data_IF_808545692360
#
_entry.id   IF_808545692360
#
_cell.length_a   1.000
_cell.length_b   1.000
_cell.length_c   1.000
_cell.angle_alpha   90.00
_cell.angle_beta   90.00
_cell.angle_gamma   90.00
#
_symmetry.space_group_name_H-M   'P 1'
#
loop_
_entity.id
_entity.type
_entity.pdbx_description
1 polymer ?
#
# COMPACT_ATOMS: atom_id res chain seq x y z
N UNK A 1 -6.60 -3.16 -19.49
CA UNK A 1 -8.01 -1.58 -19.72
C UNK A 1 -6.32 -0.87 -18.69
N UNK A 2 -6.91 0.06 -18.91
CA UNK A 2 -5.94 1.41 -18.27
C UNK A 2 -6.71 1.59 -17.27
N UNK A 3 -6.28 2.29 -15.80
CA UNK A 3 -6.82 2.85 -14.45
C UNK A 3 -7.62 3.77 -15.04
N UNK A 4 -7.97 4.64 -15.70
CA UNK A 4 -9.45 5.65 -15.67
C UNK A 4 -10.24 4.60 -16.26
N UNK A 5 -10.17 3.63 -16.89
CA UNK A 5 -11.42 2.95 -17.44
C UNK A 5 -12.17 2.03 -17.00
N UNK A 6 -11.58 1.85 -15.19
CA UNK A 6 -12.19 1.22 -14.53
C UNK A 6 -12.32 1.66 -13.04
N UNK A 7 -11.95 3.19 -12.77
CA UNK A 7 -12.08 3.61 -11.80
C UNK A 7 -12.04 5.33 -11.72
N UNK A 8 -12.14 6.04 -10.84
CA UNK A 8 -12.11 7.45 -10.57
C UNK A 8 -11.09 7.90 -9.25
N UNK A 9 -10.09 8.87 -10.02
CA UNK A 9 -9.25 9.31 -9.19
C UNK A 9 -9.80 10.58 -8.37
N UNK A 10 -10.01 10.68 -7.34
CA UNK A 10 -10.26 12.34 -6.54
C UNK A 10 -8.97 12.80 -5.79
N UNK A 11 -8.82 13.47 -6.40
CA UNK A 11 -7.98 14.55 -4.91
C UNK A 11 -8.21 14.57 -3.60
N UNK A 12 -7.13 14.84 -2.66
CA UNK A 12 -7.41 14.60 -1.50
C UNK A 12 -7.83 16.28 -1.14
N UNK A 13 -7.83 16.38 0.13
CA UNK A 13 -8.48 17.91 0.67
C UNK A 13 -7.19 18.88 1.39
N UNK A 14 -7.02 20.16 1.41
CA UNK A 14 -6.09 20.66 1.66
C UNK A 14 -5.84 20.39 3.58
N UNK A 15 -5.52 19.16 3.86
CA UNK A 15 -5.00 18.21 4.93
C UNK A 15 -3.71 18.80 5.33
N UNK A 16 -3.05 19.61 6.78
CA UNK A 16 -1.87 19.79 7.04
C UNK A 16 -1.63 19.17 8.15
N UNK A 17 -0.84 19.29 8.70
CA UNK A 17 0.24 18.69 9.87
C UNK A 17 -0.35 19.06 11.14
N UNK A 18 -0.67 20.66 11.17
CA UNK A 18 -1.58 21.29 11.95
C UNK A 18 -3.29 20.68 12.26
N UNK A 19 -3.76 20.04 11.37
CA UNK A 19 -4.83 20.24 10.70
C UNK A 19 -5.82 18.85 12.06
N UNK A 20 -4.41 18.07 12.00
CA UNK A 20 -4.05 16.38 12.81
C UNK A 20 -4.61 16.71 14.49
N UNK A 21 -5.71 15.84 14.68
CA UNK A 21 -5.99 15.78 16.53
C UNK A 21 -6.20 14.52 16.73
N UNK A 22 -5.51 13.99 18.13
CA UNK A 22 -5.58 13.07 18.91
C UNK A 22 -7.04 11.78 18.74
N UNK A 23 -8.19 12.89 18.49
CA UNK A 23 -9.65 11.82 18.26
C UNK A 23 -10.22 12.55 17.04
N UNK A 24 -11.05 12.18 16.66
CA UNK A 24 -12.12 12.62 15.76
C UNK A 24 -12.47 11.81 14.24
N UNK A 25 -12.48 11.70 13.42
CA UNK A 25 -12.74 11.38 11.97
C UNK A 25 -11.27 11.14 11.46
N UNK A 26 -11.04 9.75 11.21
CA UNK A 26 -10.04 9.40 10.31
C UNK A 26 -9.48 9.62 9.39
N UNK A 27 -8.25 9.91 9.33
CA UNK A 27 -7.22 10.63 8.24
C UNK A 27 -6.24 9.78 8.11
N UNK A 28 -5.60 9.75 6.37
CA UNK A 28 -4.57 9.92 6.02
C UNK A 28 -3.92 10.74 5.33
N UNK A 29 -2.66 11.29 6.09
CA UNK A 29 -1.93 12.08 5.54
C UNK A 29 -0.92 11.60 4.61
N UNK A 30 0.04 12.50 3.46
CA UNK A 30 0.40 11.76 2.41
C UNK A 30 2.03 10.78 2.80
N UNK A 31 2.38 11.80 3.82
CA UNK A 31 3.29 11.05 4.65
C UNK A 31 3.64 10.31 5.20
N UNK A 32 2.19 9.92 5.85
CA UNK A 32 2.38 8.17 6.46
C UNK A 32 2.07 7.52 5.75
N UNK A 33 1.90 7.23 4.15
CA UNK A 33 1.88 6.09 3.70
C UNK A 33 3.42 5.94 3.26
N UNK A 34 4.31 6.77 3.74
CA UNK A 34 5.99 6.14 3.49
C UNK A 34 6.32 5.72 4.61
N UNK A 35 5.97 6.27 5.63
CA UNK A 35 6.67 6.02 7.28
C UNK A 35 5.74 4.86 7.88
N UNK A 36 4.29 4.58 7.67
CA UNK A 36 3.57 3.90 8.71
C UNK A 36 2.57 2.96 8.24
N UNK A 37 1.86 3.08 6.86
CA UNK A 37 1.26 2.35 6.28
C UNK A 37 2.10 0.83 5.41
N UNK A 38 1.65 -0.45 5.09
CA UNK A 38 2.35 -1.18 4.73
C UNK A 38 1.02 -1.20 2.84
N UNK A 39 0.92 -2.29 2.71
CA UNK A 39 -0.02 -2.80 1.61
C UNK A 39 -1.57 -2.23 1.91
N UNK A 40 -1.79 -2.33 2.72
CA UNK A 40 -3.20 -1.89 3.78
C UNK A 40 -3.12 -1.74 4.75
N UNK A 41 -4.65 -0.78 4.84
CA UNK A 41 -4.85 -0.40 6.39
C UNK A 41 -6.05 -0.42 6.65
N UNK A 42 -6.71 -0.96 8.07
CA UNK A 42 -8.16 -1.32 8.51
C UNK A 42 -8.40 -0.14 9.57
N UNK A 43 -7.45 0.53 10.03
CA UNK A 43 -7.66 1.73 10.94
C UNK A 43 -6.35 2.96 11.18
N UNK A 44 -6.52 3.78 11.10
CA UNK A 44 -5.95 5.52 10.88
C UNK A 44 -4.79 5.54 12.15
N UNK A 45 -3.90 6.08 11.63
CA UNK A 45 -2.90 6.92 12.63
C UNK A 45 -3.65 8.28 13.27
N UNK A 46 -4.05 8.91 12.78
CA UNK A 46 -4.47 10.10 13.00
C UNK A 46 -5.95 10.42 12.76
N UNK A 47 -5.96 11.43 13.03
CA UNK A 47 -7.70 12.10 13.55
C UNK A 47 -7.58 13.33 12.44
N UNK A 48 -9.09 13.88 12.41
CA UNK A 48 -9.05 15.21 12.23
C UNK A 48 -10.58 15.44 12.88
N UNK A 49 -10.73 17.08 13.29
CA UNK A 49 -11.81 17.52 13.14
C UNK A 49 -12.99 16.86 12.88
N UNK A 50 -14.53 17.25 13.67
CA UNK A 50 -15.57 17.13 12.76
C UNK A 50 -15.47 17.86 11.93
N UNK A 51 -15.66 19.50 11.97
CA UNK A 51 -15.67 20.67 11.38
C UNK A 51 -14.69 20.32 9.80
N UNK A 52 -13.76 19.63 10.13
CA UNK A 52 -12.76 19.77 8.69
C UNK A 52 -13.35 18.53 8.24
N UNK A 53 -13.53 17.04 9.00
CA UNK A 53 -14.81 16.40 8.28
C UNK A 53 -15.58 16.51 7.08
N UNK A 54 -16.01 17.14 7.58
CA UNK A 54 -17.48 17.67 6.84
C UNK A 54 -17.13 18.46 5.00
N UNK A 55 -15.61 19.38 5.69
CA UNK A 55 -15.43 19.69 4.08
C UNK A 55 -14.61 18.60 3.45
N UNK A 56 -13.89 17.77 4.55
CA UNK A 56 -13.30 17.05 3.28
C UNK A 56 -13.79 15.75 2.21
N UNK A 57 -12.88 15.69 1.31
CA UNK A 57 -13.01 14.55 0.34
C UNK A 57 -12.73 13.43 1.11
N UNK A 58 -13.42 12.73 1.09
CA UNK A 58 -13.24 11.13 1.95
C UNK A 58 -12.94 9.79 1.08
N UNK A 59 -12.37 9.09 1.05
CA UNK A 59 -11.82 7.78 0.93
C UNK A 59 -12.73 6.60 1.75
N UNK A 60 -13.39 5.55 1.23
CA UNK A 60 -14.14 4.90 1.28
C UNK A 60 -13.65 3.96 1.77
N UNK A 61 -14.29 2.27 2.29
CA UNK A 61 -13.98 1.35 1.75
C UNK A 61 -13.54 0.64 0.62
N UNK A 62 -12.55 -0.32 0.42
CA UNK A 62 -11.79 -0.49 -0.70
C UNK A 62 -10.83 0.28 -1.63
N UNK A 63 -11.34 1.65 -1.37
CA UNK A 63 -10.51 2.87 -1.92
C UNK A 63 -8.92 2.60 -2.06
N UNK A 64 -7.87 2.83 -3.10
CA UNK A 64 -6.66 3.03 -2.79
C UNK A 64 -6.13 4.54 -3.01
N UNK A 65 -5.70 4.75 -1.62
CA UNK A 65 -5.12 6.12 -1.29
C UNK A 65 -3.83 6.08 -1.40
N UNK A 66 -3.20 6.90 -2.63
CA UNK A 66 -2.33 7.11 -3.29
C UNK A 66 -1.33 8.33 -2.83
N UNK A 67 -0.11 8.35 -2.45
CA UNK A 67 0.62 9.81 -2.32
C UNK A 67 1.56 10.19 -3.86
N UNK A 68 0.76 11.67 -3.87
CA UNK A 68 1.02 11.92 -5.31
C UNK A 68 2.28 13.10 -5.52
N UNK A 69 3.17 12.90 -4.34
CA UNK A 69 4.23 13.25 -4.08
C UNK A 69 5.25 12.98 -3.20
N UNK A 70 6.50 12.91 -3.42
CA UNK A 70 7.54 12.16 -3.56
C UNK A 70 8.75 13.23 -3.21
N UNK A 71 9.99 12.61 -2.53
CA UNK A 71 11.43 13.26 -2.27
C UNK A 71 11.89 12.69 -3.79
N UNK A 72 11.54 10.91 -4.12
CA UNK A 72 12.32 10.55 -4.80
C UNK A 72 11.27 9.56 -6.20
N UNK A 73 11.93 9.19 -7.21
CA UNK A 73 11.39 8.70 -8.03
C UNK A 73 10.81 7.46 -8.04
N UNK A 74 10.88 6.44 -6.94
CA UNK A 74 10.74 4.99 -6.53
C UNK A 74 9.60 5.13 -5.55
N UNK A 75 9.37 5.83 -4.64
CA UNK A 75 8.53 6.13 -3.47
C UNK A 75 6.81 6.77 -3.98
N UNK A 76 7.47 8.23 -4.63
CA UNK A 76 5.82 8.57 -6.10
C UNK A 76 5.04 7.40 -5.68
N UNK A 77 3.66 8.16 -6.00
CA UNK A 77 3.00 6.73 -5.84
C UNK A 77 2.56 5.38 -5.30
N UNK A 78 3.42 4.92 -4.23
CA UNK A 78 3.34 4.58 -2.63
C UNK A 78 2.04 4.29 -2.87
N UNK A 79 1.04 3.35 -2.41
CA UNK A 79 -0.55 3.25 -2.60
C UNK A 79 -0.54 2.11 -1.00
N UNK A 80 -1.76 2.30 -0.67
CA UNK A 80 -2.68 1.83 0.82
C UNK A 80 -3.83 1.61 0.32
N UNK A 81 -3.73 0.37 0.38
CA UNK A 81 -5.71 0.20 0.55
C UNK A 81 -6.56 0.25 1.59
N UNK A 82 -7.76 0.93 1.43
CA UNK A 82 -8.25 1.11 2.93
C UNK A 82 -9.15 0.09 2.65
N UNK A 83 -8.90 -0.58 3.75
CA UNK A 83 -10.26 -1.52 4.23
C UNK A 83 -10.97 -1.47 5.72
N UNK A 84 -10.90 -0.32 6.18
CA UNK A 84 -11.23 0.22 7.16
C UNK A 84 -12.79 0.06 7.05
N UNK A 85 -14.03 0.47 8.09
CA UNK A 85 -15.46 0.66 8.19
C UNK A 85 -15.85 1.88 7.63
N UNK A 86 -14.75 3.24 8.43
CA UNK A 86 -15.48 4.06 7.98
C UNK A 86 -14.55 5.50 7.14
N UNK A 87 -15.50 5.48 6.49
CA UNK A 87 -15.22 7.23 5.41
C UNK A 87 -13.93 7.98 6.06
N UNK A 88 -12.72 7.81 5.58
CA UNK A 88 -11.57 8.85 5.92
C UNK A 88 -11.00 10.02 4.58
N UNK A 89 -10.42 10.73 5.57
CA UNK A 89 -10.32 12.43 4.79
C UNK A 89 -8.63 12.15 4.21
N UNK A 90 -8.66 12.72 2.88
CA UNK A 90 -7.36 12.05 2.95
C UNK A 90 -6.51 13.62 2.35
N UNK A 91 -4.97 14.04 2.38
CA UNK A 91 -4.58 14.91 1.96
C UNK A 91 -4.29 15.35 0.65
N UNK A 92 -4.06 16.52 0.49
CA UNK A 92 -4.06 17.19 -0.65
C UNK A 92 -2.67 16.67 -1.93
N UNK A 93 -1.53 16.25 -1.26
CA UNK A 93 -0.32 15.43 -1.88
C UNK A 93 -0.68 13.98 -1.80
N UNK A 94 -1.90 13.72 -1.38
CA UNK A 94 -2.51 12.28 -1.54
C UNK A 94 -3.77 12.71 -2.69
N UNK A 95 -3.88 11.52 -3.90
CA UNK A 95 -5.58 10.98 -4.26
C UNK A 95 -6.23 9.59 -3.55
N UNK A 96 -7.38 9.50 -3.62
CA UNK A 96 -7.85 8.63 -3.74
C UNK A 96 -8.21 8.14 -5.04
N UNK A 97 -8.22 6.56 -5.12
CA UNK A 97 -9.05 6.16 -6.51
C UNK A 97 -10.13 4.80 -6.09
N UNK A 98 -11.03 5.25 -6.26
CA UNK A 98 -12.64 4.41 -6.04
C UNK A 98 -12.73 3.60 -7.53
N UNK A 99 -13.11 2.07 -7.32
CA UNK A 99 -12.39 1.37 -8.11
C UNK A 99 -13.48 0.02 -7.82
N UNK A 100 -13.98 -1.21 -8.64
CA UNK A 100 -14.06 -2.12 -8.80
C UNK A 100 -13.30 -3.84 -8.60
N UNK A 101 -12.15 -3.33 -8.70
CA UNK A 101 -10.82 -4.20 -7.96
C UNK A 101 -10.77 -4.86 -6.66
N UNK A 102 -10.07 -6.16 -6.61
CA UNK A 102 -10.09 -6.46 -5.27
C UNK A 102 -9.02 -5.38 -4.62
N UNK A 103 -9.31 -4.62 -3.69
CA UNK A 103 -8.37 -3.42 -2.89
C UNK A 103 -7.13 -3.65 -3.00
N UNK A 104 -6.99 -4.96 -2.48
CA UNK A 104 -5.19 -5.27 -2.36
C UNK A 104 -4.73 -5.68 -3.48
N UNK A 105 -5.34 -5.96 -4.72
CA UNK A 105 -4.81 -6.50 -5.67
C UNK A 105 -4.05 -5.46 -6.05
N UNK A 106 -4.70 -4.22 -6.53
CA UNK A 106 -3.93 -3.13 -6.98
C UNK A 106 -2.97 -2.68 -6.62
N UNK A 107 -3.33 -2.70 -4.83
CA UNK A 107 -2.30 -2.18 -3.72
C UNK A 107 -0.90 -2.81 -3.98
N UNK A 108 -0.91 -4.51 -4.33
CA UNK A 108 0.15 -5.27 -4.68
C UNK A 108 0.79 -5.10 -6.12
N UNK A 109 -0.26 -4.54 -7.09
CA UNK A 109 0.36 -4.05 -8.74
C UNK A 109 1.09 -2.57 -8.74
N UNK A 110 0.87 -1.56 -7.35
CA UNK A 110 1.57 -0.27 -7.64
C UNK A 110 2.97 -0.68 -7.28
N UNK A 111 3.35 -2.09 -6.30
CA UNK A 111 4.95 -1.99 -6.41
C UNK A 111 5.43 -2.74 -7.22
N UNK A 112 4.67 -3.20 -8.15
CA UNK A 112 5.38 -4.28 -9.39
C UNK A 112 6.00 -3.24 -10.58
N UNK A 113 7.20 -3.96 -10.75
CA UNK A 113 8.23 -3.09 -11.95
C UNK A 113 7.44 -2.91 -13.20
N UNK A 114 6.37 -3.49 -13.29
CA UNK A 114 5.44 -3.46 -14.45
C UNK A 114 4.54 -2.12 -14.43
N UNK A 115 4.12 -1.34 -12.94
CA UNK A 115 3.54 -0.37 -12.91
C UNK A 115 4.79 0.92 -12.74
N UNK A 116 5.93 0.76 -12.27
CA UNK A 116 6.86 1.50 -11.82
C UNK A 116 7.30 1.85 -13.27
N UNK A 117 7.46 0.93 -14.45
CA UNK A 117 8.17 1.30 -15.77
C UNK A 117 7.34 1.88 -16.43
N UNK A 118 5.60 2.33 -15.92
CA UNK A 118 4.89 2.79 -16.63
C UNK A 118 4.94 4.57 -15.84
N UNK A 119 4.73 4.38 -14.81
CA UNK A 119 4.66 5.37 -13.83
C UNK A 119 5.53 6.72 -13.95
N UNK A 120 6.73 5.98 -14.35
CA UNK A 120 8.57 6.72 -14.54
C UNK A 120 8.00 8.30 -15.84
N UNK A 121 7.22 7.38 -16.78
CA UNK A 121 6.96 8.63 -17.89
C UNK A 121 6.49 9.81 -17.39
N UNK A 122 5.57 9.66 -16.44
CA UNK A 122 4.90 10.27 -15.63
C UNK A 122 4.95 11.51 -14.67
N UNK A 123 6.43 11.24 -14.28
CA UNK A 123 7.29 12.31 -13.07
C UNK A 123 7.17 13.47 -13.68
N UNK A 124 6.95 13.93 -12.75
CA UNK A 124 7.45 15.60 -13.05
C UNK A 124 7.88 16.32 -11.73
N UNK A 125 8.78 17.60 -11.76
CA UNK A 125 9.34 18.15 -10.81
C UNK A 125 10.99 17.53 -10.56
N UNK A 126 11.88 18.42 -9.67
CA UNK A 126 12.82 17.90 -9.38
C UNK A 126 13.61 17.74 -8.41
N UNK A 127 13.16 18.72 -7.36
CA UNK A 127 13.20 18.08 -6.03
C UNK A 127 12.04 17.81 -5.30
N UNK A 128 10.81 17.90 -5.72
CA UNK A 128 9.56 17.01 -5.54
C UNK A 128 8.98 16.25 -6.37
N UNK A 129 9.18 15.05 -6.57
CA UNK A 129 8.76 14.48 -7.56
C UNK A 129 7.19 14.06 -7.46
N UNK A 130 6.18 14.34 -8.53
CA UNK A 130 4.96 14.31 -8.79
C UNK A 130 4.35 13.81 -9.89
N UNK A 131 3.19 12.74 -9.51
CA UNK A 131 2.57 12.49 -10.39
C UNK A 131 1.13 12.75 -10.22
N UNK A 132 0.49 13.29 -11.58
CA UNK A 132 -1.05 13.74 -11.70
C UNK A 132 -1.51 12.56 -11.86
N UNK A 133 -3.02 12.82 -11.42
CA UNK A 133 -4.19 11.78 -10.96
C UNK A 133 -4.42 11.62 -12.65
N UNK A 134 -4.60 12.41 -13.50
CA UNK A 134 -4.72 12.33 -15.05
C UNK A 134 -3.93 10.97 -15.67
N UNK A 135 -2.46 11.33 -15.58
CA UNK A 135 -1.77 10.39 -15.58
C UNK A 135 -1.57 8.93 -15.25
N UNK A 136 -1.77 9.27 -13.66
CA UNK A 136 -2.04 7.51 -13.13
C UNK A 136 -3.26 7.09 -13.91
N UNK A 137 -4.37 7.75 -14.40
CA UNK A 137 -5.37 7.13 -15.46
C UNK A 137 -5.12 6.27 -16.84
N UNK A 138 -4.12 6.56 -17.37
CA UNK A 138 -3.32 6.21 -18.37
C UNK A 138 -2.87 5.06 -18.35
N UNK A 139 -2.48 4.77 -17.16
CA UNK A 139 -1.82 3.30 -16.58
C UNK A 139 -2.29 2.13 -17.08
N UNK A 140 -1.75 1.11 -17.32
CA UNK A 140 -2.57 0.03 -18.02
C UNK A 140 -2.46 -1.07 -16.70
N UNK A 141 -3.48 -1.90 -16.29
CA UNK A 141 -3.09 -2.90 -15.23
C UNK A 141 -3.77 -4.10 -16.31
N UNK A 142 -3.13 -5.02 -15.75
CA UNK A 142 -4.00 -6.68 -15.98
C UNK A 142 -5.50 -6.56 -15.46
N UNK A 143 -6.61 -6.74 -15.82
CA UNK A 143 -7.90 -7.35 -14.93
C UNK A 143 -8.29 -8.75 -15.14
N UNK A 144 -7.68 -9.60 -14.24
CA UNK A 144 -8.38 -10.72 -14.49
C UNK A 144 -9.76 -10.65 -13.60
N UNK A 145 -10.50 -12.09 -14.07
CA UNK A 145 -11.21 -12.06 -12.81
C UNK A 145 -11.61 -11.60 -11.21
N UNK A 146 -12.42 -11.55 -10.43
CA UNK A 146 -12.24 -11.20 -9.04
C UNK A 146 -11.86 -12.71 -8.45
N UNK A 147 -12.14 -13.71 -8.66
CA UNK A 147 -11.72 -15.13 -8.11
C UNK A 147 -9.70 -14.69 -8.32
N UNK A 148 -9.89 -14.46 -9.61
CA UNK A 148 -8.17 -14.71 -9.60
C UNK A 148 -7.57 -13.91 -9.12
N UNK A 149 -8.02 -12.92 -8.99
CA UNK A 149 -7.54 -11.19 -8.22
C UNK A 149 -7.17 -12.09 -6.59
N UNK A 150 -8.35 -12.56 -5.94
CA UNK A 150 -8.48 -13.19 -4.64
C UNK A 150 -7.47 -14.17 -4.76
N UNK A 151 -7.18 -14.88 -5.28
CA UNK A 151 -6.26 -16.31 -5.26
C UNK A 151 -5.02 -15.53 -5.37
N UNK A 152 -4.63 -14.48 -6.16
CA UNK A 152 -3.20 -13.78 -6.06
C UNK A 152 -2.83 -13.14 -4.93
N UNK A 153 -4.24 -12.91 -4.24
CA UNK A 153 -4.27 -11.49 -2.71
C UNK A 153 -3.70 -12.78 -1.91
N UNK A 154 -4.46 -13.64 -1.78
CA UNK A 154 -4.21 -15.12 -0.66
C UNK A 154 -2.57 -15.49 -1.13
N UNK A 155 -2.02 -15.63 -2.40
CA UNK A 155 -0.60 -15.74 -2.18
C UNK A 155 0.48 -14.97 -1.83
N UNK A 156 0.16 -13.56 -1.88
CA UNK A 156 0.84 -12.65 -1.70
C UNK A 156 0.82 -12.20 -0.62
N UNK A 157 -0.29 -11.96 0.29
CA UNK A 157 -0.92 -11.79 1.84
C UNK A 157 -0.01 -12.57 2.44
N UNK A 158 0.08 -14.74 2.13
CA UNK A 158 1.75 -15.34 2.66
C UNK A 158 2.18 -15.10 2.44
N UNK A 159 3.02 -14.65 1.67
CA UNK A 159 4.66 -14.18 1.34
C UNK A 159 5.29 -13.11 2.01
N UNK A 160 3.89 -11.95 1.90
CA UNK A 160 3.83 -10.62 3.30
C UNK A 160 4.60 -10.63 4.34
N UNK A 161 3.46 -11.86 4.89
CA UNK A 161 3.18 -12.28 6.21
C UNK A 161 4.50 -13.13 6.55
N UNK A 162 5.27 -14.03 5.79
CA UNK A 162 6.25 -14.72 6.07
C UNK A 162 7.77 -13.43 5.55
N UNK A 163 7.42 -12.43 4.86
CA UNK A 163 8.92 -11.73 5.09
C UNK A 163 8.61 -11.04 5.81
N UNK A 164 7.69 -10.20 6.33
CA UNK A 164 7.37 -8.76 7.55
C UNK A 164 7.02 -9.24 8.88
N UNK A 165 6.35 -10.44 8.82
CA UNK A 165 6.10 -11.14 10.54
C UNK A 165 7.52 -11.30 11.27
N UNK A 166 7.79 -10.86 12.74
CA UNK A 166 8.71 -11.14 13.15
C UNK A 166 8.41 -12.78 13.90
N UNK A 167 6.81 -12.63 14.34
CA UNK A 167 6.33 -13.64 14.98
C UNK A 167 6.17 -15.02 14.42
N UNK A 168 5.99 -15.11 12.64
CA UNK A 168 6.21 -15.74 11.72
C UNK A 168 6.75 -16.78 11.14
N UNK A 169 7.37 -15.69 10.40
CA UNK A 169 8.98 -15.44 9.65
C UNK A 169 9.91 -16.19 10.15
N UNK A 170 10.86 -15.46 10.98
CA UNK A 170 12.29 -15.41 11.98
C UNK A 170 11.97 -16.74 12.87
N UNK A 171 10.85 -16.78 13.91
CA UNK A 171 10.99 -18.08 14.55
C UNK A 171 10.67 -19.38 13.19
N UNK A 172 10.15 -19.31 12.37
CA UNK A 172 10.19 -20.28 11.45
C UNK A 172 11.33 -20.96 10.54
N UNK A 173 12.18 -19.81 9.98
CA UNK A 173 13.23 -19.76 9.46
C UNK A 173 14.42 -20.32 10.76
N UNK A 174 14.73 -19.49 11.37
CA UNK A 174 15.43 -20.36 13.00
C UNK A 174 14.99 -21.77 13.29
N UNK A 175 13.82 -22.07 13.42
CA UNK A 175 13.47 -23.45 13.49
C UNK A 175 14.06 -23.89 12.90
N UNK A 176 14.19 -23.82 11.18
CA UNK A 176 14.95 -24.67 9.89
C UNK A 176 16.08 -25.11 10.12
N UNK A 177 16.77 -23.54 10.27
CA UNK A 177 18.10 -23.56 10.64
C UNK A 177 18.36 -24.37 11.62
N UNK A 178 17.48 -24.29 12.18
CA UNK A 178 18.51 -25.58 14.08
C UNK A 178 18.04 -27.04 13.20
N UNK A 179 17.32 -27.58 12.66
CA UNK A 179 17.28 -28.77 12.44
C UNK A 179 17.95 -28.89 11.16
N UNK A 180 18.76 -28.01 10.26
CA UNK A 180 19.70 -28.43 9.32
C UNK A 180 20.74 -28.24 10.13
N UNK A 181 21.06 -27.51 11.06
CA UNK A 181 22.20 -27.89 11.61
C UNK A 181 22.31 -29.05 12.64
N UNK A 182 21.60 -29.79 13.07
CA UNK A 182 21.00 -30.67 13.91
C UNK A 182 21.40 -32.09 13.20
N UNK A 183 21.08 -32.02 11.95
CA UNK A 183 21.41 -33.03 10.99
C UNK A 183 22.63 -33.45 10.35
N UNK A 184 23.48 -31.83 10.37
CA UNK A 184 24.62 -32.02 9.45
C UNK A 184 25.60 -32.23 10.56
N UNK A 185 25.36 -32.07 12.17
CA UNK A 185 26.04 -32.03 13.58
C UNK A 185 26.02 -34.38 13.60
N UNK A 186 24.93 -34.11 13.13
CA UNK A 186 25.18 -35.66 13.45
C UNK A 186 25.57 -36.24 12.25
N UNK A 187 25.77 -36.27 11.16
CA UNK A 187 26.59 -36.74 9.91
C UNK A 187 27.86 -36.84 10.28
N UNK A 188 28.10 -35.63 10.59
CA UNK A 188 29.55 -35.07 10.48
C UNK A 188 30.32 -36.22 11.78
N UNK A 189 29.42 -35.95 13.09
CA UNK A 189 30.14 -37.18 14.50
C UNK A 189 29.81 -38.45 14.22
N UNK A 190 28.94 -39.07 13.52
CA UNK A 190 28.80 -40.07 12.94
C UNK A 190 30.21 -40.76 12.60
N UNK A 191 31.19 -41.01 13.04
CA UNK A 191 31.94 -42.19 12.93
C UNK A 191 31.59 -43.71 13.18
N UNK A 192 31.70 -44.69 12.00
CA UNK A 192 31.12 -45.93 12.14
C UNK A 192 32.95 -46.73 12.23
N UNK A 193 33.43 -47.25 13.69
CA UNK A 193 34.53 -47.45 13.90
C UNK A 193 34.97 -48.52 13.20
#
# INVERSE_FOLDING_TARGET
>A
MTLGEIGTFVRGSGLQKKDLTPTGVGCIHYGQIYTYYGTYAKKTKSFVSQEFALKARKAKHGDLIIATTSENDEDVCKAVAWLGDEDIAVSSDACFYAHTMNPKYIAYYFQTELFQSQKRKFITGTKVRRVNAKDLAKVKIPLPPLSVQREIVEILDKFDTLCNSISEGLPKEMELRRKQYEYYRNQLLSFTP
#
